data_IF_032641879383
#
_entry.id   IF_032641879383
#
_cell.length_a   1.000
_cell.length_b   1.000
_cell.length_c   1.000
_cell.angle_alpha   90.00
_cell.angle_beta   90.00
_cell.angle_gamma   90.00
#
_symmetry.space_group_name_H-M   'P 1'
#
loop_
_entity.id
_entity.type
_entity.pdbx_description
1 polymer ?
#
# COMPACT_ATOMS: atom_id res chain seq x y z
N UNK A 1 -18.73 -3.36 -4.28
CA UNK A 1 -17.40 -2.31 -3.72
C UNK A 1 -17.90 -1.02 -4.76
N UNK A 2 -17.26 -0.03 -3.99
CA UNK A 2 -16.90 1.34 -4.59
C UNK A 2 -15.85 1.37 -5.26
N UNK A 3 -15.88 2.09 -6.67
CA UNK A 3 -14.82 2.50 -7.49
C UNK A 3 -13.37 3.30 -6.52
N UNK A 4 -12.49 3.33 -6.72
CA UNK A 4 -11.64 4.21 -6.18
C UNK A 4 -11.63 5.81 -7.06
N UNK A 5 -11.49 7.06 -5.98
CA UNK A 5 -11.60 8.10 -6.34
C UNK A 5 -10.78 8.74 -7.57
N UNK A 6 -11.15 9.37 -8.48
CA UNK A 6 -10.58 9.55 -9.88
C UNK A 6 -9.33 10.15 -9.69
N UNK A 7 -8.99 10.65 -8.55
CA UNK A 7 -7.61 11.64 -8.67
C UNK A 7 -6.41 10.35 -7.57
N UNK A 8 -7.19 10.00 -7.18
CA UNK A 8 -6.31 8.46 -6.42
C UNK A 8 -5.73 7.46 -7.98
N UNK A 9 -6.99 7.29 -8.47
CA UNK A 9 -6.25 6.39 -9.97
C UNK A 9 -5.14 7.28 -10.66
N UNK A 10 -5.48 8.64 -10.83
CA UNK A 10 -4.34 9.34 -11.23
C UNK A 10 -2.98 9.30 -10.38
N UNK A 11 -2.80 9.06 -9.46
CA UNK A 11 -1.45 8.98 -8.48
C UNK A 11 -1.54 7.36 -8.41
N UNK A 12 -2.50 6.24 -8.22
CA UNK A 12 -2.04 5.27 -8.66
C UNK A 12 -1.65 4.92 -9.80
N UNK A 13 -1.62 4.96 -11.32
CA UNK A 13 -1.41 5.37 -12.70
C UNK A 13 -0.10 5.94 -13.11
N UNK A 14 0.27 6.57 -11.89
CA UNK A 14 1.93 7.40 -12.14
C UNK A 14 2.58 6.60 -11.62
N UNK A 15 4.13 7.15 -11.65
CA UNK A 15 5.32 7.03 -11.46
C UNK A 15 5.80 7.44 -9.87
N UNK A 16 4.29 7.09 -9.22
CA UNK A 16 4.12 7.11 -7.55
C UNK A 16 5.08 6.48 -6.46
N UNK A 17 5.98 6.64 -5.86
CA UNK A 17 6.68 5.85 -4.88
C UNK A 17 5.62 5.44 -3.92
N UNK A 18 5.54 4.21 -3.33
CA UNK A 18 5.20 3.88 -2.00
C UNK A 18 5.42 3.32 -0.80
N UNK A 19 5.40 3.62 -0.28
CA UNK A 19 5.68 2.86 1.55
C UNK A 19 4.53 1.91 1.96
N UNK A 20 4.60 1.05 2.21
CA UNK A 20 3.89 -0.01 3.02
C UNK A 20 4.31 -0.28 4.59
N UNK A 21 3.41 -0.13 4.93
CA UNK A 21 3.76 -0.71 6.70
C UNK A 21 3.27 -2.02 7.10
N UNK A 22 3.93 -2.82 7.66
CA UNK A 22 3.51 -4.37 7.93
C UNK A 22 3.94 -4.21 9.39
N UNK A 23 3.36 -5.23 9.97
CA UNK A 23 3.43 -5.64 11.72
C UNK A 23 4.70 -6.77 11.95
N UNK A 24 5.67 -6.66 12.32
CA UNK A 24 6.17 -7.83 12.81
C UNK A 24 5.91 -8.93 13.83
N UNK A 25 6.43 -10.06 13.91
CA UNK A 25 5.96 -11.13 14.67
C UNK A 25 6.31 -10.59 16.55
N UNK A 26 6.84 -9.66 16.38
CA UNK A 26 7.00 -9.22 18.05
C UNK A 26 6.13 -7.58 18.21
N UNK A 27 5.48 -7.53 16.98
CA UNK A 27 4.34 -6.40 17.20
C UNK A 27 5.11 -4.81 16.44
N UNK A 28 6.79 -4.70 16.11
CA UNK A 28 7.21 -3.86 15.42
C UNK A 28 6.60 -3.74 14.50
N UNK A 29 6.46 -2.67 13.76
CA UNK A 29 6.74 -1.85 12.48
C UNK A 29 7.67 -1.85 11.57
N UNK A 30 7.20 -2.76 10.25
CA UNK A 30 8.55 -2.79 9.63
C UNK A 30 7.48 -2.04 7.48
N UNK A 31 8.39 -1.22 7.45
CA UNK A 31 8.43 -0.27 6.38
C UNK A 31 9.10 -0.43 5.13
N UNK A 32 8.66 -0.94 3.91
CA UNK A 32 9.48 -1.30 2.56
C UNK A 32 8.97 0.03 1.60
N UNK A 33 9.65 0.23 1.10
CA UNK A 33 9.31 1.76 -0.04
C UNK A 33 9.14 0.34 -1.51
N UNK A 34 8.28 0.58 -2.25
CA UNK A 34 7.41 0.16 -3.46
C UNK A 34 7.32 0.48 -4.19
N UNK A 35 6.63 -0.01 -5.58
CA UNK A 35 5.58 0.40 -6.57
C UNK A 35 4.16 0.25 -6.09
N UNK A 36 4.11 0.93 -6.85
CA UNK A 36 2.39 0.38 -6.59
C UNK A 36 1.54 0.87 -8.02
N UNK A 37 0.37 -0.02 -8.39
CA UNK A 37 -0.23 0.27 -9.17
C UNK A 37 -1.78 -0.22 -9.10
N UNK A 38 -2.81 -0.21 -10.39
CA UNK A 38 -4.75 -0.37 -10.09
C UNK A 38 -4.82 -0.97 -11.21
N UNK A 39 -5.58 -2.09 -10.85
CA UNK A 39 -7.22 -2.62 -11.62
C UNK A 39 -8.25 -1.41 -11.53
N UNK A 40 -8.11 -0.75 -11.46
CA UNK A 40 -9.29 0.52 -11.35
C UNK A 40 -10.08 0.44 -9.91
N UNK A 41 -10.28 -0.80 -9.21
CA UNK A 41 -11.10 -0.76 -8.24
C UNK A 41 -10.15 -1.33 -6.75
N UNK A 42 -8.77 -1.73 -7.05
CA UNK A 42 -7.84 -2.01 -6.33
C UNK A 42 -6.66 -1.38 -6.14
N UNK A 43 -5.86 -1.49 -5.01
CA UNK A 43 -4.48 -0.96 -4.89
C UNK A 43 -3.91 -2.10 -5.33
N UNK A 44 -2.70 -2.04 -5.75
CA UNK A 44 -2.24 -3.34 -6.17
C UNK A 44 -0.79 -3.27 -5.60
N UNK A 45 0.06 -4.06 -5.11
CA UNK A 45 1.56 -3.68 -4.46
C UNK A 45 2.43 -4.66 -5.21
N UNK A 46 3.53 -4.02 -5.79
CA UNK A 46 4.74 -4.94 -6.43
C UNK A 46 5.36 -5.40 -4.80
N UNK A 47 5.08 -6.84 -5.32
CA UNK A 47 6.09 -7.74 -4.35
C UNK A 47 6.69 -8.59 -4.92
N UNK A 48 7.71 -9.56 -4.62
CA UNK A 48 8.16 -10.68 -4.73
C UNK A 48 8.13 -12.02 -3.35
N UNK A 49 7.46 -12.91 -4.25
CA UNK A 49 7.26 -14.12 -3.30
C UNK A 49 8.67 -14.29 -2.03
N UNK A 50 8.24 -14.54 -0.81
CA UNK A 50 9.48 -14.69 0.10
C UNK A 50 9.90 -13.08 0.67
N UNK A 51 9.23 -12.47 0.35
CA UNK A 51 9.88 -11.01 0.92
C UNK A 51 9.09 -10.69 2.37
N UNK A 52 9.70 -10.45 3.55
CA UNK A 52 9.32 -9.68 4.69
C UNK A 52 7.55 -9.41 4.90
N UNK A 53 7.48 -8.94 4.29
CA UNK A 53 6.10 -7.92 4.03
C UNK A 53 4.84 -9.04 3.70
N UNK A 54 5.41 -9.70 2.84
CA UNK A 54 4.92 -10.83 1.96
C UNK A 54 4.14 -12.14 3.34
N UNK A 55 5.33 -12.29 3.99
CA UNK A 55 4.84 -12.97 5.51
C UNK A 55 4.36 -12.69 6.49
N UNK A 56 4.45 -11.09 6.45
CA UNK A 56 3.83 -10.36 7.13
C UNK A 56 2.07 -9.78 7.08
N UNK A 57 1.79 -10.17 5.92
CA UNK A 57 0.89 -9.74 5.69
C UNK A 57 -0.14 -11.07 5.34
N UNK A 58 0.15 -11.98 5.10
CA UNK A 58 -0.37 -13.53 5.24
C UNK A 58 -0.38 -13.94 7.01
N UNK A 59 0.36 -13.42 7.56
CA UNK A 59 -0.06 -14.05 9.22
C UNK A 59 -0.73 -12.26 9.71
N UNK A 60 -0.84 -11.70 9.75
CA UNK A 60 -1.32 -10.44 9.80
C UNK A 60 -2.02 -9.43 8.97
N UNK A 61 -3.28 -9.17 8.02
CA UNK A 61 -3.42 -8.48 7.08
C UNK A 61 -3.27 -7.30 6.81
N UNK A 62 -3.32 -6.78 8.31
CA UNK A 62 -3.65 -5.29 8.54
C UNK A 62 -2.46 -4.50 8.30
N UNK A 63 -2.65 -3.17 7.32
CA UNK A 63 -1.43 -2.76 6.28
C UNK A 63 -1.81 -1.56 6.39
N UNK A 64 -0.59 -0.43 6.53
CA UNK A 64 -0.70 1.32 6.38
C UNK A 64 -0.20 1.55 5.26
N UNK A 65 -0.61 2.13 4.01
CA UNK A 65 -0.25 2.21 2.29
C UNK A 65 -0.38 3.78 2.35
N UNK A 66 1.05 4.70 2.25
CA UNK A 66 1.22 5.53 2.14
C UNK A 66 2.28 5.56 0.23
N UNK A 67 1.01 6.70 -0.37
CA UNK A 67 1.67 6.63 -1.46
C UNK A 67 1.90 8.21 -1.80
N UNK A 68 3.23 8.04 -2.20
CA UNK A 68 3.69 9.64 -2.49
C UNK A 68 3.71 10.51 -3.86
N UNK A 69 3.17 11.55 -4.32
CA UNK A 69 2.81 12.54 -5.29
C UNK A 69 4.37 13.14 -5.40
N UNK A 70 4.97 12.51 -6.88
CA UNK A 70 6.45 12.91 -7.09
C UNK A 70 6.27 14.68 -7.78
N UNK A 71 4.83 14.65 -8.34
CA UNK A 71 5.03 16.20 -8.59
C UNK A 71 4.52 16.85 -7.26
N UNK A 72 3.74 16.78 -6.14
CA UNK A 72 3.58 17.55 -4.53
C UNK A 72 5.25 18.31 -4.56
N UNK A 73 4.83 19.53 -4.70
CA UNK A 73 5.94 20.43 -4.02
C UNK A 73 5.80 21.22 -2.53
N UNK A 74 4.71 20.35 -1.87
CA UNK A 74 5.04 20.60 -0.53
C UNK A 74 5.53 19.47 0.09
N UNK A 75 6.01 17.95 -0.28
CA UNK A 75 6.52 17.25 0.15
C UNK A 75 5.39 16.50 0.02
N UNK A 76 5.66 14.74 0.47
CA UNK A 76 4.91 13.93 0.20
C UNK A 76 3.52 13.81 0.62
N UNK A 77 2.38 14.01 -0.09
CA UNK A 77 0.96 13.94 0.00
C UNK A 77 0.68 12.41 0.24
N UNK A 78 0.72 11.86 2.12
CA UNK A 78 0.34 11.03 2.19
C UNK A 78 -0.70 10.49 2.03
N UNK A 79 -1.48 9.76 1.30
CA UNK A 79 -3.00 9.04 1.21
C UNK A 79 -2.64 7.58 2.21
N UNK A 80 -3.01 7.53 3.14
CA UNK A 80 -3.13 6.49 4.51
C UNK A 80 -4.05 5.51 3.69
N UNK A 81 -4.32 4.39 3.16
CA UNK A 81 -5.21 3.54 3.24
C UNK A 81 -5.09 2.09 4.52
N UNK A 82 -5.79 2.06 5.49
CA UNK A 82 -5.64 1.23 6.00
C UNK A 82 -6.89 0.14 5.37
N UNK A 83 -6.20 -0.96 5.40
CA UNK A 83 -6.88 -2.47 4.60
C UNK A 83 -7.23 -2.86 5.85
N UNK A 84 -8.20 -2.98 6.52
CA UNK A 84 -8.47 -3.75 7.24
C UNK A 84 -9.92 -5.25 6.78
N UNK A 85 -9.21 -6.59 6.37
CA UNK A 85 -9.94 -7.27 5.76
C UNK A 85 -9.95 -8.61 7.51
N UNK A 86 -10.91 -8.60 7.42
CA UNK A 86 -10.92 -10.24 8.45
C UNK A 86 -11.24 -11.24 7.21
N UNK A 87 -11.09 -11.78 7.31
CA UNK A 87 -11.54 -12.68 5.74
C UNK A 87 -10.96 -12.55 4.34
N UNK A 88 -10.37 -13.36 3.69
CA UNK A 88 -11.12 -14.87 3.65
C UNK A 88 -9.42 -15.37 2.48
N UNK A 89 -9.52 -17.13 3.21
CA UNK A 89 -8.86 -17.63 2.35
C UNK A 89 -8.36 -17.77 0.67
#
# INVERSE_FOLDING_TARGET
MAPLPGELLKLLNGPSPCFIATTMPDGSPQLTQTWVDTDGEHILINTVEGYRKTRNVQRDPRVAVSIADPTSRRGPSATSVITSRRGVM
#
